data_IF_024302386327
#
_entry.id   IF_024302386327
#
_cell.length_a   1.000
_cell.length_b   1.000
_cell.length_c   1.000
_cell.angle_alpha   90.00
_cell.angle_beta   90.00
_cell.angle_gamma   90.00
#
_symmetry.space_group_name_H-M   'P 1'
#
loop_
_entity.id
_entity.type
_entity.pdbx_description
1 polymer ?
#
# COMPACT_ATOMS: atom_id res chain seq x y z
N UNK A 1 -1.39 -14.12 17.72
CA UNK A 1 -2.69 -13.27 17.24
C UNK A 1 -2.67 -12.90 16.10
N UNK A 2 -4.28 -13.90 15.82
CA UNK A 2 -4.23 -14.54 14.15
C UNK A 2 -3.72 -13.73 12.61
N UNK A 3 -4.11 -12.42 12.91
CA UNK A 3 -3.74 -10.98 12.56
C UNK A 3 -2.22 -11.40 12.61
N UNK A 4 -1.38 -10.74 13.03
CA UNK A 4 0.18 -10.97 13.30
C UNK A 4 0.99 -11.87 12.69
N UNK A 5 0.12 -13.16 13.06
CA UNK A 5 0.48 -14.54 12.30
C UNK A 5 0.48 -14.62 10.91
N UNK A 6 -0.62 -13.96 10.16
CA UNK A 6 -0.66 -13.50 9.03
C UNK A 6 0.16 -12.91 8.54
N UNK A 7 -0.01 -11.36 8.90
CA UNK A 7 0.79 -10.72 8.67
C UNK A 7 2.49 -10.81 8.37
N UNK A 8 2.81 -11.69 9.37
CA UNK A 8 4.55 -12.26 9.21
C UNK A 8 4.35 -13.29 8.14
N UNK A 9 3.90 -14.11 7.64
CA UNK A 9 3.56 -14.87 6.67
C UNK A 9 3.83 -13.99 5.75
N UNK A 10 2.98 -12.94 5.12
CA UNK A 10 2.76 -12.00 4.24
C UNK A 10 4.20 -11.21 4.03
N UNK A 11 4.52 -11.05 5.24
CA UNK A 11 6.22 -10.23 5.39
C UNK A 11 7.28 -11.61 4.70
N UNK A 12 6.83 -12.34 5.25
CA UNK A 12 7.64 -13.74 4.55
C UNK A 12 8.09 -13.74 3.26
N UNK A 13 7.01 -13.77 2.50
CA UNK A 13 6.46 -14.31 1.01
C UNK A 13 7.33 -12.60 0.13
N UNK A 14 6.69 -11.64 0.73
CA UNK A 14 7.97 -10.41 0.21
C UNK A 14 8.97 -10.20 0.48
N UNK A 15 9.75 -11.05 1.72
CA UNK A 15 10.97 -11.47 1.44
C UNK A 15 11.68 -11.97 0.50
N UNK A 16 10.81 -13.37 0.37
CA UNK A 16 11.16 -14.34 -0.23
C UNK A 16 11.28 -13.70 -2.16
N UNK A 17 10.28 -13.31 -2.31
CA UNK A 17 9.93 -12.34 -3.49
C UNK A 17 11.02 -11.30 -3.84
N UNK A 18 12.01 -10.97 -3.02
CA UNK A 18 12.66 -9.33 -2.94
C UNK A 18 12.55 -8.37 -3.54
N UNK A 19 10.92 -8.31 -2.47
CA UNK A 19 10.56 -7.04 -2.45
C UNK A 19 11.07 -5.63 -2.26
N UNK A 20 11.32 -5.08 -2.55
CA UNK A 20 11.62 -3.52 -2.09
C UNK A 20 11.27 -2.36 -2.37
N UNK A 21 10.96 -1.68 -1.24
CA UNK A 21 10.02 -0.08 -1.05
C UNK A 21 11.18 1.18 -0.89
N UNK A 22 10.62 1.84 -1.32
CA UNK A 22 11.58 3.18 -1.68
C UNK A 22 10.60 3.55 -0.24
N UNK A 23 9.33 4.14 -0.13
CA UNK A 23 9.01 5.03 0.85
C UNK A 23 7.85 3.92 0.89
N UNK A 24 7.14 3.54 2.44
CA UNK A 24 5.98 2.96 3.29
C UNK A 24 5.64 4.39 3.92
N UNK A 25 4.72 4.72 3.46
CA UNK A 25 3.33 5.62 4.68
C UNK A 25 2.38 4.83 4.93
N UNK A 26 1.80 5.27 6.33
CA UNK A 26 1.19 4.68 7.40
C UNK A 26 0.04 5.81 7.87
N UNK A 27 -0.95 5.29 8.07
CA UNK A 27 -1.97 5.78 8.88
C UNK A 27 -1.46 5.90 10.07
N UNK A 28 -1.98 7.29 11.13
CA UNK A 28 -1.88 7.29 12.73
C UNK A 28 -2.34 5.92 13.58
N UNK A 29 -3.71 5.35 13.31
CA UNK A 29 -4.05 4.33 13.94
C UNK A 29 -2.70 3.42 14.32
N UNK A 30 -2.92 2.76 15.76
CA UNK A 30 -2.08 1.97 15.82
C UNK A 30 -2.23 0.84 15.21
N UNK A 31 -3.05 0.14 14.87
CA UNK A 31 -2.71 -1.49 14.35
C UNK A 31 -2.18 -1.18 12.63
N UNK A 32 -1.97 0.16 12.22
CA UNK A 32 -1.65 0.54 10.96
C UNK A 32 0.09 0.55 11.04
N UNK A 33 0.69 1.86 12.46
CA UNK A 33 1.53 1.72 12.47
C UNK A 33 2.53 0.30 13.13
N UNK A 34 1.88 -0.60 13.85
CA UNK A 34 2.07 -2.04 14.31
C UNK A 34 1.83 -3.17 12.78
N UNK A 35 1.48 -2.60 11.72
CA UNK A 35 1.34 -3.63 10.43
C UNK A 35 3.07 -3.07 9.93
N UNK A 36 3.24 -1.46 9.81
CA UNK A 36 4.31 -1.06 9.17
C UNK A 36 5.32 -1.33 9.88
N UNK A 37 5.49 -1.49 10.99
CA UNK A 37 6.52 -1.67 12.21
C UNK A 37 7.28 -3.33 11.31
N UNK A 38 5.79 -4.12 11.42
CA UNK A 38 6.14 -5.58 11.12
C UNK A 38 6.82 -5.60 9.64
N UNK A 39 5.86 -4.76 8.85
CA UNK A 39 6.59 -5.03 7.11
C UNK A 39 8.07 -4.87 7.64
N UNK A 40 8.13 -3.50 7.86
CA UNK A 40 9.66 -3.15 7.52
C UNK A 40 10.76 -3.80 8.75
N UNK A 41 10.39 -4.82 9.75
CA UNK A 41 10.94 -5.30 10.13
C UNK A 41 11.54 -6.45 9.39
N UNK A 42 11.08 -6.76 8.32
CA UNK A 42 11.10 -8.07 7.54
C UNK A 42 11.46 -7.44 5.78
N UNK A 43 11.43 -6.53 5.59
CA UNK A 43 11.50 -6.12 3.99
C UNK A 43 12.20 -4.75 3.96
N UNK A 44 13.06 -4.51 3.32
CA UNK A 44 14.08 -3.55 3.16
C UNK A 44 13.22 -2.50 2.71
N UNK A 45 12.89 -1.27 3.60
CA UNK A 45 12.62 -0.14 3.67
C UNK A 45 13.72 1.02 3.73
N UNK A 46 13.46 2.11 2.74
CA UNK A 46 14.18 2.79 2.43
C UNK A 46 13.77 3.94 3.82
N UNK A 47 12.42 4.31 3.28
CA UNK A 47 11.83 5.41 4.48
C UNK A 47 10.54 4.89 5.09
N UNK A 48 10.22 5.30 6.01
CA UNK A 48 8.94 5.11 6.64
C UNK A 48 8.18 6.16 7.22
N UNK A 49 7.28 6.74 7.06
CA UNK A 49 6.52 7.85 7.26
C UNK A 49 5.11 7.76 7.79
N UNK A 50 4.87 8.80 8.68
CA UNK A 50 3.28 8.67 9.61
C UNK A 50 2.77 9.88 8.38
N UNK A 51 1.71 9.35 7.78
CA UNK A 51 1.01 10.47 6.93
C UNK A 51 -0.83 10.46 7.71
N UNK A 52 -0.92 11.39 8.16
CA UNK A 52 -2.13 11.75 9.00
C UNK A 52 -3.81 11.57 7.71
N UNK A 53 -3.22 12.32 6.50
CA UNK A 53 -4.50 11.86 5.45
C UNK A 53 -4.65 10.25 5.58
N UNK A 54 -4.13 9.41 5.31
CA UNK A 54 -4.55 8.34 5.03
C UNK A 54 -5.65 7.50 6.89
N UNK A 55 -5.44 8.52 7.18
CA UNK A 55 -6.47 7.85 7.98
C UNK A 55 -7.98 8.13 7.70
N UNK A 56 -8.95 6.87 7.62
CA UNK A 56 -10.19 7.04 6.98
C UNK A 56 -10.73 8.05 5.62
N UNK A 57 -9.50 7.54 4.75
CA UNK A 57 -9.51 8.33 3.75
C UNK A 57 -10.56 7.63 2.65
N UNK A 58 -10.60 8.30 2.19
CA UNK A 58 -11.26 8.22 0.86
C UNK A 58 -10.78 7.99 -0.71
N UNK A 59 -10.67 7.22 -1.96
CA UNK A 59 -9.71 6.98 -2.87
C UNK A 59 -8.94 8.20 -3.32
N UNK A 60 -9.89 9.55 -3.17
CA UNK A 60 -9.01 11.02 -3.82
C UNK A 60 -8.14 11.15 -2.81
N UNK A 61 -8.59 11.27 -1.72
CA UNK A 61 -7.01 11.64 -0.60
C UNK A 61 -5.91 10.59 -0.66
N UNK A 62 -6.28 9.45 -0.83
CA UNK A 62 -5.34 8.48 -1.11
C UNK A 62 -4.36 8.75 -2.82
N UNK A 63 -4.97 9.18 -3.28
CA UNK A 63 -4.17 9.74 -4.62
C UNK A 63 -3.48 10.78 -4.12
N UNK A 64 -3.81 11.60 -3.74
CA UNK A 64 -3.60 13.21 -3.34
C UNK A 64 -1.95 12.73 -2.49
N UNK A 65 -1.91 11.40 -1.76
CA UNK A 65 -0.88 11.40 -1.04
C UNK A 65 0.02 10.34 -1.85
N UNK A 66 -0.46 9.77 -3.05
CA UNK A 66 0.25 9.31 -3.76
C UNK A 66 0.87 10.31 -4.27
N UNK A 67 0.37 10.76 -5.13
CA UNK A 67 0.76 12.36 -6.14
C UNK A 67 1.95 13.21 -5.66
N UNK A 68 2.33 13.10 -4.05
CA UNK A 68 3.36 13.71 -3.49
C UNK A 68 4.40 12.92 -3.48
N UNK A 69 4.98 11.79 -4.03
CA UNK A 69 6.13 11.18 -4.86
C UNK A 69 6.81 11.68 -5.65
N UNK A 70 7.85 12.05 -5.61
CA UNK A 70 8.86 12.12 -7.04
C UNK A 70 9.50 11.07 -7.45
N UNK A 71 10.54 11.24 -8.99
CA UNK A 71 10.63 10.48 -9.87
C UNK A 71 11.73 9.55 -9.08
N UNK A 72 12.55 9.90 -8.12
CA UNK A 72 12.88 8.71 -7.56
C UNK A 72 12.59 7.74 -6.75
N UNK A 73 11.85 7.91 -6.48
CA UNK A 73 10.76 6.78 -5.58
C UNK A 73 9.91 6.02 -6.33
N UNK A 74 10.80 4.79 -6.82
CA UNK A 74 9.36 3.64 -7.77
C UNK A 74 8.56 2.95 -7.27
N UNK A 75 9.16 2.43 -5.43
CA UNK A 75 8.18 1.72 -5.14
C UNK A 75 7.34 2.41 -3.79
N UNK A 76 6.18 2.43 -3.64
CA UNK A 76 5.57 3.01 -2.41
C UNK A 76 4.57 1.81 -1.76
N UNK A 77 4.72 1.41 -0.63
CA UNK A 77 3.89 0.74 0.63
C UNK A 77 2.92 1.58 1.22
N UNK A 78 1.54 1.65 1.13
CA UNK A 78 0.45 2.08 1.79
C UNK A 78 0.35 1.30 3.03
N UNK A 79 -0.54 1.57 3.76
CA UNK A 79 -0.86 1.38 4.89
C UNK A 79 -1.93 1.91 5.54
N UNK A 80 -3.12 1.49 4.97
CA UNK A 80 -4.46 1.83 5.52
C UNK A 80 -5.34 1.52 6.21
N UNK A 81 -6.77 1.51 5.32
CA UNK A 81 -7.96 1.46 6.01
C UNK A 81 -8.97 1.19 5.17
N UNK A 82 -9.87 -0.22 5.36
CA UNK A 82 -10.87 -0.08 4.87
C UNK A 82 -12.35 0.46 4.75
N UNK A 83 -12.82 0.92 4.51
CA UNK A 83 -13.16 0.32 2.91
C UNK A 83 -12.13 1.48 1.94
N UNK A 84 -11.70 2.42 2.27
CA UNK A 84 -10.99 3.36 2.15
C UNK A 84 -9.87 2.76 0.61
N UNK A 85 -8.77 1.62 1.46
CA UNK A 85 -7.77 0.75 0.34
C UNK A 85 -8.36 -0.21 -0.59
N UNK A 86 -9.54 -0.57 -0.33
CA UNK A 86 -10.25 -1.65 -1.40
C UNK A 86 -10.86 -0.45 -2.43
N UNK A 87 -11.03 0.60 -2.21
CA UNK A 87 -11.67 1.54 -3.09
C UNK A 87 -10.66 1.96 -4.16
N UNK A 88 -9.70 2.47 -3.21
CA UNK A 88 -8.38 3.13 -4.08
C UNK A 88 -7.99 2.24 -4.84
N UNK A 89 -7.25 0.66 -4.57
CA UNK A 89 -7.40 -0.28 -5.05
C UNK A 89 -7.92 -0.45 -6.58
N UNK A 90 -9.31 -0.74 -6.66
CA UNK A 90 -10.40 -0.59 -7.34
C UNK A 90 -10.55 0.57 -8.48
N UNK A 91 -10.14 1.54 -7.78
CA UNK A 91 -9.93 3.05 -8.26
C UNK A 91 -9.17 2.98 -9.65
N UNK A 92 -7.94 2.78 -9.33
CA UNK A 92 -6.66 2.71 -9.78
C UNK A 92 -6.71 1.68 -11.03
N UNK A 93 -7.29 0.48 -10.73
CA UNK A 93 -6.76 -0.59 -11.48
C UNK A 93 -8.70 -0.81 -12.50
N UNK A 94 -9.00 -0.27 -12.01
CA UNK A 94 -10.71 -0.72 -12.97
C UNK A 94 -11.07 -1.97 -12.52
N UNK A 95 -11.11 -2.05 -11.35
CA UNK A 95 -11.06 -3.52 -11.08
C UNK A 95 -12.58 -3.32 -10.36
N UNK A 96 -13.51 -4.49 -10.86
CA UNK A 96 -14.94 -3.99 -10.13
C UNK A 96 -14.88 -4.76 -8.38
N UNK A 97 -15.33 -3.98 -7.38
CA UNK A 97 -15.88 -4.73 -6.48
C UNK A 97 -14.63 -5.46 -5.28
N UNK A 98 -12.90 -4.87 -5.71
CA UNK A 98 -12.12 -5.42 -5.28
C UNK A 98 -12.79 -5.23 -3.21
N UNK A 99 -12.09 -6.26 -2.33
CA UNK A 99 -12.58 -6.22 -1.16
C UNK A 99 -11.34 -6.96 -0.75
N UNK A 100 -10.87 -6.10 0.28
CA UNK A 100 -9.37 -7.15 1.21
C UNK A 100 -9.87 -6.95 2.72
N UNK A 101 -9.50 -8.34 3.41
CA UNK A 101 -9.79 -8.59 4.44
C UNK A 101 -8.53 -7.85 5.14
N UNK A 102 -8.51 -7.52 6.42
CA UNK A 102 -7.41 -7.13 7.70
C UNK A 102 -6.31 -8.01 7.38
N UNK A 103 -5.14 -7.51 6.91
CA UNK A 103 -3.53 -7.64 6.46
C UNK A 103 -3.16 -8.14 5.07
N UNK A 104 -4.01 -8.43 4.39
CA UNK A 104 -4.04 -8.69 3.12
C UNK A 104 -3.58 -7.49 2.26
N UNK A 105 -2.65 -7.43 1.13
CA UNK A 105 -1.66 -6.99 0.66
C UNK A 105 -1.99 -6.59 -1.14
N UNK A 106 -2.06 -5.77 -1.74
CA UNK A 106 -2.53 -5.63 -3.63
C UNK A 106 -1.08 -5.03 -4.22
N UNK A 107 -0.47 -5.51 -4.85
CA UNK A 107 0.58 -4.72 -5.82
C UNK A 107 -0.12 -4.54 -7.33
N UNK A 108 -0.22 -3.22 -7.32
CA UNK A 108 -0.43 -2.69 -8.45
C UNK A 108 1.15 -1.61 -9.29
N UNK A 109 1.16 -2.30 -10.78
CA UNK A 109 1.79 -1.86 -11.58
C UNK A 109 1.22 -0.53 -12.07
N UNK A 110 2.21 0.43 -12.71
CA UNK A 110 2.26 1.67 -13.33
C UNK A 110 3.27 1.87 -14.43
N UNK A 111 2.49 2.36 -15.52
CA UNK A 111 3.64 2.49 -16.50
C UNK A 111 3.30 3.98 -17.13
N UNK A 112 3.74 5.05 -15.95
CA UNK A 112 3.52 6.03 -15.87
C UNK A 112 4.73 6.81 -15.65
N UNK A 113 5.45 8.22 -16.04
CA UNK A 113 6.51 8.55 -15.68
C UNK A 113 6.85 9.34 -14.38
N UNK A 114 5.43 9.80 -13.72
CA UNK A 114 5.38 10.60 -12.88
C UNK A 114 4.43 10.37 -12.02
N UNK A 115 4.63 10.26 -10.63
CA UNK A 115 3.14 9.81 -10.01
C UNK A 115 1.83 10.71 -10.10
N UNK A 116 2.03 12.30 -10.55
CA UNK A 116 1.19 12.34 -10.64
C UNK A 116 0.29 12.55 -11.94
N UNK A 117 0.67 11.52 -12.74
CA UNK A 117 -0.08 10.89 -13.50
C UNK A 117 -0.54 9.49 -13.16
N UNK A 118 -0.54 9.01 -12.41
CA UNK A 118 -1.52 8.28 -11.76
C UNK A 118 -3.03 8.80 -11.79
N UNK A 119 -3.82 7.95 -12.24
CA UNK A 119 -5.54 8.75 -12.46
C UNK A 119 -5.87 7.43 -12.03
N UNK A 120 -7.48 7.21 -11.54
CA UNK A 120 -8.59 6.37 -12.85
C UNK A 120 -8.05 4.94 -13.68
N UNK A 121 -7.86 3.90 -13.30
CA UNK A 121 -7.53 2.96 -14.65
C UNK A 121 -6.13 2.88 -14.82
N UNK A 122 -5.21 3.64 -14.55
CA UNK A 122 -3.76 3.84 -14.51
C UNK A 122 -2.82 2.66 -14.59
N UNK A 123 -3.58 1.73 -13.58
CA UNK A 123 -3.01 1.04 -12.64
C UNK A 123 -3.13 -0.47 -13.24
N UNK A 124 -2.40 -1.44 -12.96
CA UNK A 124 -2.10 -2.79 -13.51
C UNK A 124 -2.31 -3.99 -12.43
N UNK A 125 -3.53 -4.04 -11.81
CA UNK A 125 -3.22 -5.15 -10.66
C UNK A 125 -2.23 -6.56 -10.95
N UNK A 126 -1.41 -6.41 -10.48
CA UNK A 126 -0.43 -7.57 -10.92
C UNK A 126 -0.78 -8.74 -9.49
N UNK A 127 -0.97 -8.66 -8.46
CA UNK A 127 -1.23 -9.95 -7.20
C UNK A 127 -1.94 -9.23 -6.07
N UNK A 128 -2.84 -10.24 -5.36
CA UNK A 128 -3.06 -9.99 -4.25
C UNK A 128 -2.42 -10.81 -3.26
N UNK A 129 -2.11 -10.24 -1.72
CA UNK A 129 -1.18 -11.81 -0.85
C UNK A 129 -1.82 -11.38 0.42
N UNK A 130 -1.77 -12.51 0.95
CA UNK A 130 -2.62 -12.67 2.50
C UNK A 130 -1.44 -13.70 2.99
#
# INVERSE_FOLDING_TARGET
MPGIDQLKRLSNLLKVSGQVCNHQVYSPANRCRQTADILASQIAIDKSSLVNEIYQADHRELLQVLHRFGSETNHVMMVGHNPGVSHFAAYLTGEDHLLFSPGMMVRISFYVEEWEHISKNSGVLEEILQ
#
